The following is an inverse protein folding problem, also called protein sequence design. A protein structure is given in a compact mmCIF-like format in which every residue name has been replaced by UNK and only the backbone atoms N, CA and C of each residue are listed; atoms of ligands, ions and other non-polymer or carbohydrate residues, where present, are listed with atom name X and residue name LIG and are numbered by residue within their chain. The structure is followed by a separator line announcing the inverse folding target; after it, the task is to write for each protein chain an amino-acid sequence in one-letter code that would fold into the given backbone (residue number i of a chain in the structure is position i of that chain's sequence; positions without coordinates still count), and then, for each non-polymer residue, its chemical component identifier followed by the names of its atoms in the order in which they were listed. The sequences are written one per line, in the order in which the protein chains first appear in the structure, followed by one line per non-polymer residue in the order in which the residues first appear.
data_IF_390282201857
#
_entry.id   IF_390282201857
#
_cell.length_a   1.000
_cell.length_b   1.000
_cell.length_c   1.000
_cell.angle_alpha   90.00
_cell.angle_beta   90.00
_cell.angle_gamma   90.00
#
_symmetry.space_group_name_H-M   'P 1'
#
loop_
_entity.id
_entity.type
_entity.pdbx_description
1 polymer ?
#
# COMPACT_ATOMS: atom_id res chain seq x y z
N UNK A 1 -20.08 96.89 -62.19
CA UNK A 1 -19.58 97.26 -60.74
C UNK A 1 -19.85 96.37 -59.57
N UNK A 2 -19.15 95.88 -58.97
CA UNK A 2 -19.59 94.75 -57.69
C UNK A 2 -19.98 96.06 -56.66
N UNK A 3 -20.95 95.55 -55.94
CA UNK A 3 -20.82 95.24 -54.39
C UNK A 3 -22.32 94.90 -54.17
N UNK A 4 -22.13 93.86 -53.43
CA UNK A 4 -22.22 93.31 -52.15
C UNK A 4 -23.15 93.84 -51.26
N UNK A 5 -24.21 92.95 -50.88
CA UNK A 5 -25.28 92.46 -49.52
C UNK A 5 -24.92 91.27 -48.76
N UNK A 6 -24.51 91.61 -47.63
CA UNK A 6 -24.09 90.39 -46.48
C UNK A 6 -24.93 90.30 -46.14
N UNK A 7 -26.00 89.38 -45.74
CA UNK A 7 -26.86 89.03 -44.65
C UNK A 7 -26.08 88.26 -43.40
N UNK A 8 -26.11 88.62 -42.54
CA UNK A 8 -25.47 88.52 -41.20
C UNK A 8 -26.19 87.16 -40.15
N UNK A 9 -25.57 86.01 -40.61
CA UNK A 9 -25.76 84.38 -39.79
C UNK A 9 -25.27 84.67 -38.45
N UNK A 10 -26.11 84.59 -37.44
CA UNK A 10 -24.93 84.16 -35.75
C UNK A 10 -23.97 82.39 -35.82
N UNK A 11 -23.23 82.38 -35.59
CA UNK A 11 -22.69 81.22 -35.59
C UNK A 11 -23.01 80.04 -34.38
N UNK A 12 -23.47 79.15 -34.10
CA UNK A 12 -23.28 77.95 -32.95
C UNK A 12 -22.04 77.60 -32.40
N UNK A 13 -21.64 78.33 -31.42
CA UNK A 13 -20.72 78.39 -30.72
C UNK A 13 -20.87 77.24 -29.37
N UNK A 14 -22.12 77.36 -28.80
CA UNK A 14 -22.85 77.01 -27.90
C UNK A 14 -22.67 75.28 -27.51
N UNK A 15 -22.91 74.43 -28.91
CA UNK A 15 -23.51 73.54 -28.74
C UNK A 15 -21.84 72.67 -28.84
N UNK A 16 -20.89 72.90 -29.09
CA UNK A 16 -19.13 72.39 -29.11
C UNK A 16 -18.98 72.43 -27.85
N UNK A 17 -19.01 73.13 -27.25
CA UNK A 17 -18.90 73.27 -25.48
C UNK A 17 -19.65 72.89 -25.03
N UNK A 18 -20.65 72.44 -24.65
CA UNK A 18 -22.14 71.84 -23.89
C UNK A 18 -21.40 70.12 -24.12
N UNK A 19 -20.69 69.93 -25.71
CA UNK A 19 -20.50 68.52 -26.13
C UNK A 19 -19.51 68.02 -25.18
N UNK A 20 -18.23 68.97 -25.31
CA UNK A 20 -17.27 68.85 -24.28
C UNK A 20 -17.16 68.47 -23.08
N UNK A 21 -18.37 69.66 -22.30
CA UNK A 21 -18.66 69.21 -21.06
C UNK A 21 -19.14 67.59 -20.71
N UNK A 22 -20.33 67.57 -21.65
CA UNK A 22 -20.28 66.02 -21.51
C UNK A 22 -19.39 64.73 -21.86
N UNK A 23 -18.59 65.05 -22.50
CA UNK A 23 -17.75 64.06 -22.88
C UNK A 23 -16.56 63.92 -21.80
N UNK A 24 -16.36 65.25 -20.86
CA UNK A 24 -15.20 64.76 -19.72
C UNK A 24 -16.15 64.14 -18.38
N UNK A 25 -17.31 64.51 -17.97
CA UNK A 25 -18.12 63.97 -17.02
C UNK A 25 -18.22 62.74 -17.48
N UNK A 26 -18.95 62.17 -18.40
CA UNK A 26 -18.30 60.75 -19.31
C UNK A 26 -17.47 60.05 -18.60
N UNK A 27 -16.06 60.60 -18.87
CA UNK A 27 -14.90 60.11 -19.34
C UNK A 27 -14.55 59.74 -17.84
N UNK A 28 -15.07 60.89 -16.87
CA UNK A 28 -14.43 61.11 -15.44
C UNK A 28 -15.33 59.97 -14.59
N UNK A 29 -16.78 59.79 -15.01
CA UNK A 29 -17.76 58.43 -14.38
C UNK A 29 -16.87 57.35 -14.95
N UNK A 30 -16.71 57.31 -15.83
CA UNK A 30 -16.00 55.78 -16.20
C UNK A 30 -14.64 55.23 -16.06
N UNK A 31 -14.13 56.37 -15.58
CA UNK A 31 -12.45 56.33 -15.01
C UNK A 31 -12.75 55.57 -13.40
N UNK A 32 -13.77 56.03 -13.02
CA UNK A 32 -13.96 55.72 -11.97
C UNK A 32 -14.44 54.48 -11.62
N UNK A 33 -15.50 54.45 -12.44
CA UNK A 33 -16.32 52.93 -12.57
C UNK A 33 -15.38 51.80 -12.69
N UNK A 34 -14.30 52.39 -13.92
CA UNK A 34 -13.16 51.25 -13.85
C UNK A 34 -12.48 51.00 -12.98
N UNK A 35 -12.16 51.76 -12.06
CA UNK A 35 -11.24 51.58 -11.02
C UNK A 35 -11.61 50.62 -9.84
N UNK A 36 -13.05 51.28 -9.24
CA UNK A 36 -13.56 50.37 -8.51
C UNK A 36 -14.05 49.35 -8.76
N UNK A 37 -14.31 48.71 -10.13
CA UNK A 37 -14.44 47.61 -10.54
C UNK A 37 -13.05 46.76 -10.60
N UNK A 38 -12.33 46.97 -10.69
CA UNK A 38 -10.55 46.34 -10.35
C UNK A 38 -9.89 46.15 -8.93
N UNK A 39 -11.19 46.89 -8.40
CA UNK A 39 -10.41 46.89 -7.19
C UNK A 39 -11.68 46.05 -6.28
N UNK A 40 -12.78 46.05 -6.89
CA UNK A 40 -13.98 44.60 -6.59
C UNK A 40 -13.55 43.37 -6.70
N UNK A 41 -12.56 43.45 -7.94
CA UNK A 41 -11.73 42.03 -8.64
C UNK A 41 -10.80 41.28 -8.12
N UNK A 42 -9.97 42.26 -7.85
CA UNK A 42 -8.75 42.35 -6.81
C UNK A 42 -9.18 41.13 -5.65
N UNK A 43 -9.87 42.55 -4.48
CA UNK A 43 -10.36 42.01 -3.41
C UNK A 43 -10.88 40.72 -3.49
N UNK A 44 -11.98 40.31 -4.20
CA UNK A 44 -12.74 38.97 -4.73
C UNK A 44 -11.56 37.81 -5.28
N UNK A 45 -10.74 38.54 -5.44
CA UNK A 45 -9.72 37.11 -5.71
C UNK A 45 -8.77 36.86 -4.45
N UNK A 46 -8.37 37.91 -3.97
CA UNK A 46 -7.86 37.67 -2.63
C UNK A 46 -8.57 37.28 -1.87
N UNK A 47 -9.73 37.06 -1.68
CA UNK A 47 -10.92 36.84 -0.85
C UNK A 47 -11.01 35.05 -1.35
N UNK A 48 -11.00 35.05 -2.38
CA UNK A 48 -10.82 33.65 -2.82
C UNK A 48 -9.52 32.66 -2.58
N UNK A 49 -8.42 33.42 -3.21
CA UNK A 49 -7.12 32.71 -2.04
C UNK A 49 -6.77 32.44 -1.17
N UNK A 50 -7.58 33.67 -0.06
CA UNK A 50 -7.35 33.50 1.19
C UNK A 50 -8.52 32.19 1.60
N UNK A 51 -9.48 31.64 1.30
CA UNK A 51 -10.14 31.08 1.73
C UNK A 51 -9.75 29.71 1.07
N UNK A 52 -9.13 29.30 -0.03
CA UNK A 52 -8.76 27.93 -0.63
C UNK A 52 -7.59 28.42 -0.10
N UNK A 53 -6.24 29.11 0.76
CA UNK A 53 -5.52 28.79 1.24
C UNK A 53 -5.57 28.74 2.87
N UNK A 54 -6.50 28.84 3.52
CA UNK A 54 -7.17 28.38 4.96
C UNK A 54 -7.49 27.13 4.84
N UNK A 55 -8.55 26.80 3.70
CA UNK A 55 -8.93 25.50 3.35
C UNK A 55 -7.80 24.42 3.21
N UNK A 56 -6.73 25.02 2.36
CA UNK A 56 -5.80 24.16 2.43
C UNK A 56 -4.53 23.97 3.91
N UNK A 57 -4.51 24.89 4.31
CA UNK A 57 -3.88 24.96 5.92
C UNK A 57 -5.20 24.47 7.13
N UNK A 58 -6.26 24.09 7.09
CA UNK A 58 -7.36 23.34 7.79
C UNK A 58 -7.17 21.70 7.89
N UNK A 59 -7.06 21.78 5.97
CA UNK A 59 -7.02 20.10 5.75
C UNK A 59 -5.67 19.87 6.48
N UNK A 60 -4.13 20.47 6.19
CA UNK A 60 -3.44 19.87 6.25
C UNK A 60 -3.12 19.62 8.09
N UNK A 61 -3.74 21.26 8.94
CA UNK A 61 -3.52 20.75 10.25
C UNK A 61 -4.68 19.60 11.24
N UNK A 62 -5.31 19.11 10.47
CA UNK A 62 -6.53 18.05 10.72
C UNK A 62 -6.07 16.70 10.65
N UNK A 63 -4.96 16.51 9.61
CA UNK A 63 -3.98 15.10 9.45
C UNK A 63 -2.72 15.42 10.72
N UNK A 64 -2.37 16.69 11.33
CA UNK A 64 -1.02 16.59 11.69
C UNK A 64 -1.98 16.45 13.39
N UNK A 65 -2.72 16.04 13.57
CA UNK A 65 -3.38 16.08 14.66
C UNK A 65 -3.94 14.82 15.43
N UNK A 66 -3.97 13.80 14.45
CA UNK A 66 -4.19 12.74 14.72
C UNK A 66 -3.16 11.53 15.42
N UNK A 67 -2.93 11.11 16.37
CA UNK A 67 -2.52 10.11 16.81
C UNK A 67 -1.64 9.17 15.56
N UNK A 68 -0.50 9.00 15.27
CA UNK A 68 0.14 7.79 14.08
C UNK A 68 -0.26 6.14 15.04
N UNK A 69 -1.22 6.04 14.23
CA UNK A 69 -1.83 4.38 14.47
C UNK A 69 -0.81 3.63 14.03
N UNK A 70 -0.07 2.56 15.01
CA UNK A 70 0.42 1.25 14.41
C UNK A 70 -0.40 -0.26 14.64
N UNK A 71 -0.23 -0.78 13.32
CA UNK A 71 -1.19 -1.90 13.07
C UNK A 71 -0.77 -3.10 14.54
N UNK A 72 -1.17 -3.46 15.16
CA UNK A 72 -1.46 -4.67 16.22
C UNK A 72 -1.09 -6.39 15.46
N UNK A 73 -0.29 -6.94 15.86
CA UNK A 73 0.16 -8.23 15.39
C UNK A 73 0.73 -8.46 13.94
N UNK A 74 1.47 -7.39 13.51
CA UNK A 74 2.57 -7.88 12.83
C UNK A 74 3.87 -7.69 13.46
N UNK A 75 5.07 -8.49 12.69
CA UNK A 75 6.90 -8.45 13.08
C UNK A 75 6.96 -7.63 11.73
N UNK A 76 8.27 -7.05 12.23
CA UNK A 76 8.77 -5.84 10.91
C UNK A 76 7.50 -5.53 10.01
N UNK A 77 6.84 -4.70 10.08
CA UNK A 77 5.67 -4.94 9.26
C UNK A 77 5.10 -5.52 8.30
N UNK A 78 5.47 -7.03 8.54
CA UNK A 78 4.63 -8.16 7.96
C UNK A 78 3.81 -8.40 8.75
N UNK A 79 2.45 -9.05 8.49
CA UNK A 79 1.60 -10.12 8.54
C UNK A 79 2.06 -11.33 8.73
N UNK A 80 2.15 -11.84 9.58
CA UNK A 80 2.67 -13.42 10.03
C UNK A 80 1.20 -14.66 9.57
N UNK A 81 1.12 -15.27 8.51
CA UNK A 81 0.55 -16.45 8.47
C UNK A 81 1.23 -17.60 8.63
N UNK A 82 0.60 -18.34 9.55
CA UNK A 82 1.35 -19.61 10.05
C UNK A 82 -0.06 -20.69 10.46
N UNK A 83 -1.00 -20.09 9.91
CA UNK A 83 -2.53 -21.02 9.81
C UNK A 83 -3.43 -20.68 8.89
N UNK A 84 -4.08 -21.54 8.38
CA UNK A 84 -5.12 -21.04 7.52
C UNK A 84 -6.26 -21.90 7.61
N UNK A 85 -7.58 -21.04 8.26
CA UNK A 85 -8.41 -22.35 8.37
C UNK A 85 -9.19 -22.64 6.32
N UNK A 86 -8.63 -23.79 5.91
CA UNK A 86 -8.59 -24.73 4.99
C UNK A 86 -9.75 -24.07 3.90
N UNK A 87 -9.28 -22.75 2.99
CA UNK A 87 -10.43 -22.22 2.09
C UNK A 87 -10.35 -23.71 1.29
N UNK A 88 -12.04 -23.89 1.44
CA UNK A 88 -12.64 -24.53 1.16
C UNK A 88 -12.57 -24.44 -0.29
N UNK A 89 -11.91 -25.45 -1.19
CA UNK A 89 -11.52 -25.80 -2.88
C UNK A 89 -12.62 -25.73 -3.30
N UNK A 90 -13.35 -24.46 -3.78
CA UNK A 90 -14.12 -24.48 -5.30
C UNK A 90 -13.69 -24.21 -6.23
N UNK A 91 -13.04 -25.03 -6.86
CA UNK A 91 -13.47 -25.83 -7.96
C UNK A 91 -12.59 -27.34 -8.04
N UNK A 92 -13.31 -28.07 -8.99
CA UNK A 92 -12.97 -29.56 -9.49
C UNK A 92 -12.29 -30.22 -8.89
N UNK A 93 -13.13 -31.01 -8.53
CA UNK A 93 -12.85 -32.78 -7.93
C UNK A 93 -11.59 -33.44 -9.08
N UNK A 94 -10.41 -34.02 -8.93
CA UNK A 94 -10.00 -35.44 -9.70
C UNK A 94 -9.37 -36.00 -8.34
N UNK A 95 -10.34 -36.71 -7.63
CA UNK A 95 -9.95 -37.75 -6.86
C UNK A 95 -9.25 -39.02 -7.17
N UNK A 96 -8.21 -39.35 -5.99
CA UNK A 96 -7.91 -40.91 -6.47
C UNK A 96 -7.42 -41.24 -4.60
N UNK A 97 -7.94 -42.55 -4.20
CA UNK A 97 -8.23 -42.88 -3.31
C UNK A 97 -7.06 -43.22 -2.57
N UNK A 98 -6.64 -42.63 -1.26
CA UNK A 98 -5.38 -43.05 -0.24
C UNK A 98 -6.32 -44.87 0.33
N UNK A 99 -5.37 -46.04 0.55
CA UNK A 99 -5.88 -46.74 1.56
C UNK A 99 -5.81 -46.75 2.77
N UNK A 100 -6.56 -46.80 3.10
CA UNK A 100 -6.71 -47.26 4.61
C UNK A 100 -5.40 -47.73 5.52
N UNK A 101 -4.50 -47.72 6.69
CA UNK A 101 -4.01 -48.29 7.34
C UNK A 101 -4.50 -49.09 8.33
N UNK A 102 -4.65 -50.21 8.19
CA UNK A 102 -5.18 -51.60 9.12
C UNK A 102 -4.28 -51.19 10.62
N UNK A 103 -4.99 -51.30 11.53
CA UNK A 103 -4.49 -51.30 12.85
C UNK A 103 -3.91 -52.49 13.48
N UNK A 104 -2.43 -52.54 14.17
CA UNK A 104 -2.11 -52.88 14.54
C UNK A 104 -0.95 -52.45 16.14
N UNK A 105 -1.82 -52.99 17.24
CA UNK A 105 -1.08 -52.23 18.62
C UNK A 105 0.00 -53.11 18.82
N UNK A 106 0.95 -52.71 19.44
CA UNK A 106 2.22 -53.24 20.52
C UNK A 106 2.66 -52.36 21.32
N UNK A 107 2.24 -52.01 22.10
CA UNK A 107 2.66 -51.28 23.73
C UNK A 107 4.23 -51.03 23.95
N UNK A 108 4.90 -50.30 23.26
CA UNK A 108 6.19 -49.81 24.27
C UNK A 108 6.44 -48.56 25.23
N UNK A 109 6.44 -48.79 25.98
CA UNK A 109 6.71 -47.35 27.15
C UNK A 109 7.90 -46.77 26.61
N UNK A 110 7.35 -45.50 26.46
CA UNK A 110 8.62 -44.11 26.15
C UNK A 110 8.96 -43.66 27.11
N UNK A 111 10.54 -44.26 27.16
CA UNK A 111 11.35 -43.15 28.06
C UNK A 111 11.27 -41.55 27.98
N UNK A 112 11.45 -40.42 28.75
CA UNK A 112 11.01 -39.53 28.14
C UNK A 112 12.32 -38.95 26.75
N UNK A 113 11.66 -39.19 25.80
CA UNK A 113 12.63 -38.43 24.48
C UNK A 113 12.83 -37.19 24.90
N UNK A 114 13.59 -36.38 24.67
CA UNK A 114 13.66 -34.50 24.86
C UNK A 114 12.49 -34.01 23.81
N UNK A 115 12.21 -33.06 24.11
CA UNK A 115 10.66 -32.58 23.54
C UNK A 115 11.06 -32.50 22.18
N UNK A 116 10.78 -32.99 20.55
CA UNK A 116 11.56 -32.87 19.58
C UNK A 116 11.11 -31.26 19.38
N UNK A 117 12.23 -30.34 19.33
CA UNK A 117 12.28 -28.84 19.02
C UNK A 117 11.85 -29.01 17.24
N UNK A 118 10.63 -28.71 17.54
CA UNK A 118 9.95 -28.32 15.86
C UNK A 118 10.55 -28.09 15.02
N UNK A 119 10.80 -28.91 13.82
CA UNK A 119 11.67 -28.33 12.91
C UNK A 119 11.69 -26.82 12.42
N UNK A 120 12.77 -25.91 12.38
CA UNK A 120 12.59 -24.71 12.32
C UNK A 120 12.05 -24.25 10.97
N UNK A 121 11.05 -23.68 10.89
CA UNK A 121 10.12 -23.53 9.39
C UNK A 121 10.56 -22.81 8.82
N UNK A 122 11.07 -22.67 7.11
CA UNK A 122 11.65 -21.50 6.75
C UNK A 122 10.27 -20.28 6.48
N UNK A 123 11.20 -19.51 7.13
CA UNK A 123 10.22 -18.20 6.60
C UNK A 123 10.44 -17.53 5.36
N UNK A 124 9.40 -17.01 5.00
CA UNK A 124 8.66 -16.44 3.52
C UNK A 124 8.12 -15.04 3.93
N UNK A 125 8.62 -14.03 3.43
CA UNK A 125 8.31 -13.00 3.42
C UNK A 125 8.38 -12.29 1.80
N UNK A 126 6.69 -11.99 2.08
CA UNK A 126 6.65 -11.50 0.92
C UNK A 126 5.72 -9.93 0.73
N UNK A 127 7.16 -8.95 0.02
CA UNK A 127 6.47 -7.93 0.12
C UNK A 127 5.24 -7.16 -1.12
N UNK A 128 4.51 -7.02 -0.69
CA UNK A 128 3.75 -6.95 -1.90
C UNK A 128 2.76 -5.32 -1.78
N UNK A 129 2.42 -4.98 -3.14
CA UNK A 129 2.02 -4.18 -3.81
C UNK A 129 0.42 -4.32 -4.45
N UNK A 130 -0.48 -4.04 -4.00
CA UNK A 130 -2.14 -4.33 -4.48
C UNK A 130 -2.23 -3.95 -5.44
N UNK A 131 -1.54 -3.26 -5.94
CA UNK A 131 -1.46 -2.45 -7.76
C UNK A 131 -0.58 -3.09 -8.35
N UNK A 132 0.32 -3.63 -8.47
CA UNK A 132 1.47 -4.61 -8.94
C UNK A 132 0.99 -5.33 -9.96
N UNK A 133 1.07 -6.07 -11.45
CA UNK A 133 0.13 -6.91 -11.85
C UNK A 133 0.71 -7.76 -11.55
N UNK A 134 2.65 -8.07 -11.46
CA UNK A 134 3.41 -9.06 -11.05
C UNK A 134 2.96 -9.94 -9.64
N UNK A 135 2.60 -9.16 -8.51
CA UNK A 135 2.33 -9.23 -7.18
C UNK A 135 0.91 -10.57 -7.37
N UNK A 136 -0.18 -9.70 -8.35
CA UNK A 136 -1.59 -10.67 -8.54
C UNK A 136 -1.22 -12.07 -9.29
N UNK A 137 -0.09 -11.80 -10.45
CA UNK A 137 0.20 -12.85 -11.20
C UNK A 137 1.23 -13.93 -10.00
N UNK A 138 1.96 -13.56 -9.41
CA UNK A 138 2.82 -14.73 -8.26
C UNK A 138 1.62 -15.53 -7.11
N UNK A 139 0.84 -14.21 -7.02
CA UNK A 139 -0.46 -14.90 -6.13
C UNK A 139 -1.76 -15.53 -6.51
N UNK A 140 -1.74 -15.44 -7.67
CA UNK A 140 -2.70 -16.42 -8.82
C UNK A 140 -2.29 -17.78 -8.78
N UNK A 141 -0.30 -17.68 -9.19
CA UNK A 141 -0.01 -19.20 -9.81
C UNK A 141 0.61 -20.40 -8.41
N UNK A 142 1.07 -18.84 -7.28
CA UNK A 142 1.59 -19.75 -5.97
C UNK A 142 0.73 -19.56 -4.79
N UNK A 143 -0.43 -19.49 -4.54
CA UNK A 143 -1.12 -18.87 -3.67
C UNK A 143 -1.36 -20.68 -3.21
N UNK A 144 -1.88 -21.59 -3.70
CA UNK A 144 -1.99 -22.92 -3.43
C UNK A 144 -1.24 -23.56 -3.33
N UNK A 145 0.24 -23.24 -3.28
CA UNK A 145 1.18 -23.97 -2.75
C UNK A 145 1.59 -23.66 -1.44
N UNK A 146 1.14 -22.16 -1.47
CA UNK A 146 1.99 -21.40 -0.44
C UNK A 146 0.73 -21.75 1.02
N UNK A 147 -0.32 -21.73 0.56
CA UNK A 147 -0.93 -22.56 1.54
C UNK A 147 -1.14 -23.73 1.99
N UNK A 148 -1.29 -24.70 1.04
CA UNK A 148 -0.48 -26.13 1.39
C UNK A 148 0.74 -25.96 2.51
N UNK A 149 1.84 -25.31 2.19
CA UNK A 149 3.06 -25.29 3.14
C UNK A 149 2.93 -24.88 4.39
N UNK A 150 1.84 -23.51 4.18
CA UNK A 150 1.42 -22.83 5.36
C UNK A 150 0.61 -24.04 6.49
N UNK A 151 -0.43 -25.07 5.83
CA UNK A 151 -1.19 -25.79 6.59
C UNK A 151 -0.26 -26.85 6.86
N UNK A 152 0.70 -27.47 6.26
CA UNK A 152 1.44 -28.72 6.36
C UNK A 152 2.86 -28.26 7.66
N UNK A 153 2.41 -26.84 8.03
CA UNK A 153 3.25 -26.47 8.74
C UNK A 153 5.37 -26.48 8.71
N UNK A 154 4.75 -26.47 7.21
CA UNK A 154 6.14 -26.42 6.63
C UNK A 154 6.83 -25.19 6.37
N UNK A 155 6.22 -24.02 6.37
CA UNK A 155 6.51 -22.08 6.15
C UNK A 155 5.84 -21.99 6.69
N UNK A 156 6.40 -20.40 7.34
CA UNK A 156 5.67 -19.22 7.99
C UNK A 156 5.71 -18.33 6.83
N UNK A 157 4.69 -17.75 6.40
CA UNK A 157 4.62 -16.52 5.54
C UNK A 157 4.36 -15.32 6.05
N UNK A 158 5.59 -14.43 5.97
CA UNK A 158 5.20 -13.10 6.20
C UNK A 158 4.77 -11.83 5.35
N UNK A 159 3.78 -11.42 4.82
CA UNK A 159 3.25 -10.78 3.74
C UNK A 159 3.50 -9.11 4.10
N UNK A 160 4.55 -8.77 3.03
CA UNK A 160 4.59 -7.36 3.76
C UNK A 160 3.92 -6.13 2.72
N UNK A 161 3.12 -5.64 3.05
CA UNK A 161 1.94 -4.56 2.45
C UNK A 161 3.14 -3.29 2.29
N UNK A 162 3.04 -2.94 1.25
CA UNK A 162 3.94 -1.60 0.35
C UNK A 162 3.12 -0.98 -0.40
N UNK A 163 3.78 -0.04 -1.34
CA UNK A 163 2.85 1.16 -2.13
C UNK A 163 3.43 1.76 -3.07
N UNK A 164 4.79 0.73 -3.69
CA UNK A 164 5.64 1.83 -4.73
C UNK A 164 4.71 2.41 -5.90
N UNK A 165 3.87 1.59 -6.29
CA UNK A 165 2.71 2.32 -7.17
C UNK A 165 1.76 3.44 -6.66
N UNK A 166 1.86 4.23 -5.66
CA UNK A 166 0.78 5.15 -5.21
C UNK A 166 0.35 5.55 -6.12
N UNK A 167 1.42 6.38 -6.92
CA UNK A 167 1.07 7.24 -8.18
C UNK A 167 0.74 6.74 -9.14
N UNK A 168 0.41 5.64 -9.58
CA UNK A 168 -0.11 4.57 -10.79
C UNK A 168 -1.60 4.25 -10.86
N UNK A 169 -2.60 5.40 -9.85
CA UNK A 169 -3.86 5.10 -9.84
C UNK A 169 -4.38 6.35 -10.01
N UNK A 170 -4.19 7.24 -10.86
CA UNK A 170 -5.04 8.66 -11.33
C UNK A 170 -5.64 9.30 -10.34
N UNK A 171 -4.27 9.68 -9.50
CA UNK A 171 -4.38 10.44 -8.11
C UNK A 171 -4.90 10.10 -6.82
N UNK A 172 -5.69 8.74 -7.14
CA UNK A 172 -6.39 7.72 -5.89
C UNK A 172 -5.45 7.45 -4.79
N UNK A 173 -4.44 7.24 -5.17
CA UNK A 173 -3.70 6.18 -4.24
C UNK A 173 -3.78 4.96 -3.88
N UNK A 174 -4.29 4.61 -5.11
CA UNK A 174 -4.68 3.21 -4.67
C UNK A 174 -3.85 2.15 -3.44
N UNK A 175 -2.62 1.79 -4.02
CA UNK A 175 -1.82 1.18 -3.41
C UNK A 175 -1.75 1.03 -1.81
N UNK A 176 -1.37 2.64 -1.55
CA UNK A 176 -1.31 3.15 -0.43
C UNK A 176 -2.74 3.22 0.65
N UNK A 177 -3.61 2.84 -0.20
CA UNK A 177 -5.48 2.72 0.49
C UNK A 177 -5.32 0.92 0.94
N UNK A 178 -4.60 0.84 -0.06
CA UNK A 178 -5.08 -0.99 -0.48
C UNK A 178 -4.16 -1.75 1.02
N UNK A 179 -3.06 -0.71 0.99
CA UNK A 179 -1.96 -1.64 2.46
C UNK A 179 -2.53 -0.76 3.78
N UNK A 180 -2.87 0.29 4.03
CA UNK A 180 -3.63 0.52 4.68
C UNK A 180 -4.86 -0.57 5.06
N UNK A 181 -5.51 -0.82 4.11
CA UNK A 181 -6.67 -1.59 4.15
C UNK A 181 -6.25 -3.10 4.69
N UNK A 182 -5.23 -3.49 4.33
CA UNK A 182 -4.59 -4.92 4.54
C UNK A 182 -4.30 -5.10 6.27
N UNK A 183 -3.63 -3.89 6.43
CA UNK A 183 -3.19 -3.28 8.04
C UNK A 183 -4.54 -3.37 8.87
N UNK A 184 -5.60 -2.73 8.38
CA UNK A 184 -6.73 -2.54 9.48
C UNK A 184 -7.43 -4.49 9.52
N UNK A 185 -7.34 -4.93 8.15
CA UNK A 185 -7.87 -6.49 8.16
C UNK A 185 -7.25 -7.49 9.64
N UNK A 186 -5.57 -7.47 9.00
CA UNK A 186 -4.69 -8.29 9.77
C UNK A 186 -4.84 -7.67 11.85
N UNK A 187 -5.29 -6.20 12.41
CA UNK A 187 -5.44 -5.87 12.91
C UNK A 187 -6.52 -6.29 13.97
N UNK A 188 -7.73 -5.92 12.94
CA UNK A 188 -9.35 -6.42 13.83
C UNK A 188 -9.24 -7.69 13.26
N UNK A 189 -8.90 -8.70 12.21
CA UNK A 189 -9.82 -10.10 12.10
C UNK A 189 -8.20 -10.58 11.08
N UNK A 190 -7.10 -10.68 11.92
CA UNK A 190 -6.07 -11.36 11.43
C UNK A 190 -6.11 -12.35 10.64
N UNK A 191 -7.13 -13.62 10.95
CA UNK A 191 -7.39 -15.01 10.40
C UNK A 191 -7.89 -14.60 9.26
N UNK A 192 -8.31 -13.27 9.04
CA UNK A 192 -8.97 -12.87 7.70
C UNK A 192 -8.32 -12.55 6.75
N UNK A 193 -7.42 -12.25 7.42
CA UNK A 193 -6.39 -11.73 6.59
C UNK A 193 -5.48 -12.02 5.34
N UNK A 194 -5.05 -13.19 5.16
CA UNK A 194 -5.11 -13.84 3.89
C UNK A 194 -6.11 -14.50 2.49
N UNK A 195 -7.41 -14.44 3.17
CA UNK A 195 -8.34 -14.87 2.63
C UNK A 195 -8.30 -12.92 1.37
N UNK A 196 -8.41 -11.86 2.56
CA UNK A 196 -8.38 -10.29 1.97
C UNK A 196 -7.38 -10.37 1.15
N UNK A 197 -6.20 -10.85 1.52
CA UNK A 197 -4.86 -10.17 0.84
C UNK A 197 -5.22 -11.29 -0.87
N UNK A 198 -5.37 -12.31 -0.82
CA UNK A 198 -5.62 -12.77 -1.90
C UNK A 198 -6.52 -12.20 -3.08
N UNK A 199 -7.66 -12.32 -2.49
CA UNK A 199 -8.60 -11.70 -2.80
C UNK A 199 -8.78 -9.93 -3.63
N UNK A 200 -7.99 -9.20 -3.13
CA UNK A 200 -7.10 -7.71 -3.67
C UNK A 200 -6.46 -8.36 -4.91
N UNK A 201 -5.23 -9.43 -4.51
CA UNK A 201 -4.51 -9.88 -5.77
C UNK A 201 -4.78 -10.42 -6.74
N UNK A 202 -5.86 -11.31 -6.62
CA UNK A 202 -6.35 -11.68 -7.57
C UNK A 202 -7.66 -10.63 -8.47
N UNK A 203 -8.28 -9.89 -7.77
CA UNK A 203 -9.16 -9.13 -8.30
C UNK A 203 -8.49 -7.51 -8.50
N UNK A 204 -7.31 -7.63 -9.27
CA UNK A 204 -6.78 -5.91 -9.19
C UNK A 204 -7.34 -5.11 -10.03
N UNK A 205 -7.63 -4.14 -10.31
CA UNK A 205 -7.48 -3.06 -10.62
C UNK A 205 -6.75 -2.89 -11.43
N UNK A 206 -6.80 -2.33 -13.00
CA UNK A 206 -5.88 -2.16 -13.92
C UNK A 206 -5.09 -0.91 -13.71
N UNK A 207 -3.60 -0.89 -13.72
CA UNK A 207 -2.77 -0.11 -13.17
C UNK A 207 -3.34 1.22 -14.36
N UNK A 208 -3.36 2.78 -13.90
CA UNK A 208 -3.25 3.59 -14.46
C UNK A 208 -5.26 3.76 -14.41
N UNK A 209 -6.18 3.00 -13.36
CA UNK A 209 -7.32 3.49 -13.05
C UNK A 209 -7.86 4.10 -11.37
N UNK A 210 -8.76 4.48 -11.20
CA UNK A 210 -8.77 4.75 -9.52
C UNK A 210 -8.59 3.63 -9.03
N UNK A 211 -8.42 2.44 -9.54
CA UNK A 211 -8.96 1.14 -8.23
C UNK A 211 -9.84 1.86 -7.59
N UNK A 212 -9.60 0.43 -6.35
CA UNK A 212 -11.02 0.35 -5.38
C UNK A 212 -11.18 1.33 -4.44
N UNK A 213 -12.49 2.61 -4.22
CA UNK A 213 -12.49 3.39 -3.54
C UNK A 213 -12.37 2.48 -2.18
N UNK A 214 -12.44 3.36 -0.77
CA UNK A 214 -12.11 2.95 0.33
C UNK A 214 -13.75 2.22 0.86
N UNK A 215 -14.44 2.79 0.54
CA UNK A 215 -15.87 1.64 0.50
C UNK A 215 -15.85 0.56 -0.17
N UNK A 216 -15.55 0.18 -1.32
CA UNK A 216 -14.69 -0.82 -1.93
C UNK A 216 -14.16 -1.85 -1.17
N UNK A 217 -12.96 -1.52 -0.59
CA UNK A 217 -11.88 -2.35 0.30
C UNK A 217 -12.67 -2.34 1.28
N UNK A 218 -13.61 -1.86 2.16
CA UNK A 218 -14.10 -2.04 2.71
C UNK A 218 -15.05 -3.35 2.46
N UNK A 219 -15.58 -3.75 1.41
CA UNK A 219 -17.35 -4.40 1.13
C UNK A 219 -16.26 -5.89 0.93
N UNK A 220 -14.59 -5.63 0.41
CA UNK A 220 -14.00 -6.77 0.05
C UNK A 220 -13.67 -7.40 1.44
N UNK A 221 -13.84 -6.33 2.22
CA UNK A 221 -13.14 -7.10 3.45
C UNK A 221 -14.48 -8.22 4.20
N UNK A 222 -15.37 -7.40 4.25
CA UNK A 222 -16.83 -7.82 4.68
C UNK A 222 -16.94 -8.96 3.84
N UNK A 223 -16.62 -9.04 2.81
CA UNK A 223 -16.74 -10.35 2.18
C UNK A 223 -16.18 -11.47 2.23
N UNK A 224 -14.90 -11.40 2.89
CA UNK A 224 -14.29 -12.10 3.29
C UNK A 224 -14.47 -12.98 4.81
N UNK A 225 -15.62 -12.41 5.46
CA UNK A 225 -15.94 -12.65 7.04
C UNK A 225 -15.34 -11.79 7.95
N UNK A 226 -15.04 -11.07 7.79
CA UNK A 226 -14.43 -10.33 8.91
C UNK A 226 -14.91 -10.45 10.32
N UNK A 227 -14.30 -10.59 11.50
CA UNK A 227 -15.35 -10.83 12.80
C UNK A 227 -15.64 -9.69 12.64
N UNK A 228 -15.93 -8.65 13.23
CA UNK A 228 -15.89 -6.99 13.45
C UNK A 228 -15.78 -6.23 12.28
N UNK A 229 -16.55 -6.52 11.33
CA UNK A 229 -16.57 -5.87 10.11
C UNK A 229 -17.13 -4.10 10.10
N UNK A 230 -18.15 -3.65 11.50
CA UNK A 230 -17.84 -2.63 11.30
C UNK A 230 -16.49 -1.47 12.05
N UNK A 231 -15.58 -2.13 13.17
CA UNK A 231 -14.29 -1.85 13.16
C UNK A 231 -13.54 -1.77 11.88
N UNK A 232 -13.58 -3.04 11.00
CA UNK A 232 -12.90 -3.24 10.20
C UNK A 232 -13.05 -1.80 8.93
N UNK A 233 -14.33 -1.73 8.58
CA UNK A 233 -14.79 -0.66 8.04
C UNK A 233 -14.53 0.50 8.42
N UNK A 234 -14.33 1.14 9.01
CA UNK A 234 -14.28 2.47 10.11
C UNK A 234 -13.17 2.71 9.87
N UNK A 235 -11.75 1.89 9.91
CA UNK A 235 -10.55 1.46 10.20
C UNK A 235 -9.81 2.31 8.73
N UNK A 236 -10.49 1.09 7.46
CA UNK A 236 -10.73 1.39 6.45
C UNK A 236 -10.96 2.77 5.50
N UNK A 237 -11.81 3.09 5.73
CA UNK A 237 -13.13 4.72 5.33
C UNK A 237 -12.37 5.47 5.92
N UNK A 238 -12.12 5.83 7.12
CA UNK A 238 -11.19 6.75 8.18
C UNK A 238 -9.79 6.81 7.41
N UNK A 239 -9.19 5.82 7.24
CA UNK A 239 -7.33 5.61 6.39
C UNK A 239 -6.79 5.75 7.70
N UNK A 240 -7.44 4.88 8.94
CA UNK A 240 -6.29 4.31 9.74
C UNK A 240 -4.82 4.56 9.60
N UNK A 241 -4.51 3.63 9.14
CA UNK A 241 -2.86 3.09 8.60
C UNK A 241 -2.04 3.47 7.66
N UNK A 242 -3.00 4.34 6.82
CA UNK A 242 -2.06 5.21 5.71
C UNK A 242 -1.10 6.12 5.71
N UNK A 243 -0.68 5.94 7.11
CA UNK A 243 0.60 6.75 7.27
C UNK A 243 1.79 5.91 7.73
N UNK A 244 1.13 4.58 8.58
CA UNK A 244 1.92 3.64 8.39
C UNK A 244 2.49 2.95 7.37
N UNK A 245 1.42 2.90 6.87
CA UNK A 245 1.80 2.31 4.93
C UNK A 245 2.49 2.72 4.08
N UNK A 246 2.64 3.97 4.59
CA UNK A 246 4.11 4.62 3.85
C UNK A 246 4.88 5.10 4.64
N UNK A 247 5.08 4.81 5.37
CA UNK A 247 6.49 4.59 6.53
C UNK A 247 6.97 3.26 6.73
N UNK A 248 6.15 2.55 6.24
CA UNK A 248 6.38 0.64 6.40
C UNK A 248 7.02 0.38 4.47
N UNK A 249 6.77 1.44 3.64
CA UNK A 249 7.25 1.43 2.57
C UNK A 249 8.24 2.37 2.10
N UNK A 250 8.62 2.87 2.70
CA UNK A 250 9.81 3.80 3.39
C UNK A 250 11.18 3.07 3.66
N UNK A 251 10.76 2.24 5.09
CA UNK A 251 11.37 1.21 5.64
C UNK A 251 11.84 0.02 4.44
N UNK A 252 10.63 -0.75 3.71
CA UNK A 252 11.54 -1.27 3.00
C UNK A 252 12.23 -0.97 1.86
N UNK A 253 12.16 0.48 1.00
CA UNK A 253 12.63 1.14 0.37
C UNK A 253 14.36 1.23 0.93
N UNK A 254 14.33 1.49 1.98
CA UNK A 254 15.67 1.91 2.63
C UNK A 254 16.49 0.50 3.51
N UNK A 255 15.93 -0.56 3.50
CA UNK A 255 16.58 -1.71 3.82
C UNK A 255 16.76 -1.78 5.67
N UNK A 256 17.53 -2.90 6.04
CA UNK A 256 17.41 -4.31 5.21
C UNK A 256 16.10 -4.74 5.69
N UNK A 257 15.60 -5.59 4.45
CA UNK A 257 14.60 -6.34 4.43
C UNK A 257 14.34 -7.40 5.64
N UNK A 258 13.52 -7.36 6.13
CA UNK A 258 12.92 -8.71 6.65
C UNK A 258 13.14 -9.88 6.81
N UNK A 259 14.36 -10.45 7.64
CA UNK A 259 14.60 -11.68 6.92
C UNK A 259 15.96 -11.92 6.35
N UNK A 260 16.61 -10.30 6.18
CA UNK A 260 17.92 -10.24 5.52
C UNK A 260 18.77 -9.48 5.75
N UNK A 261 20.13 -9.35 5.64
CA UNK A 261 21.07 -8.75 6.41
C UNK A 261 21.34 -7.07 4.85
N UNK A 262 20.75 -7.24 4.01
CA UNK A 262 21.45 -6.26 2.67
C UNK A 262 20.76 -6.20 1.81
N UNK A 263 19.52 -6.91 1.73
CA UNK A 263 18.47 -7.12 0.48
C UNK A 263 17.35 -5.54 0.65
N UNK A 264 17.35 -4.65 -0.22
CA UNK A 264 16.03 -3.43 -0.35
C UNK A 264 15.39 -3.83 -1.17
N UNK A 265 14.01 -3.09 -1.00
CA UNK A 265 12.82 -3.64 -1.39
C UNK A 265 13.12 -2.96 -3.21
N UNK A 266 13.08 -3.54 -4.47
CA UNK A 266 13.39 -2.55 -5.53
C UNK A 266 11.81 -2.95 -6.42
N UNK A 267 11.21 -4.27 -6.21
CA UNK A 267 10.23 -4.51 -7.40
C UNK A 267 9.06 -5.31 -6.48
N UNK A 268 7.35 -4.87 -6.45
CA UNK A 268 6.59 -5.81 -6.19
C UNK A 268 5.75 -6.95 -6.69
N UNK A 269 6.09 -8.14 -6.54
CA UNK A 269 5.96 -8.82 -5.55
C UNK A 269 7.89 -8.57 -5.45
N UNK A 270 8.64 -8.81 -4.02
CA UNK A 270 9.94 -9.60 -3.51
C UNK A 270 9.32 -10.15 -2.77
N UNK A 271 9.87 -11.52 -3.12
CA UNK A 271 9.88 -12.70 -1.92
C UNK A 271 11.32 -13.06 -1.47
N UNK A 272 11.31 -12.88 -0.05
CA UNK A 272 12.78 -13.36 0.33
C UNK A 272 12.29 -14.35 1.43
N UNK A 273 13.38 -15.67 0.79
CA UNK A 273 12.78 -16.73 1.79
C UNK A 273 14.62 -16.90 2.58
N UNK A 274 14.57 -16.74 3.47
CA UNK A 274 15.86 -17.00 4.77
C UNK A 274 17.25 -16.42 3.99
N UNK A 275 17.01 -14.68 4.23
CA UNK A 275 17.67 -14.30 3.65
C UNK A 275 17.93 -14.40 1.74
N UNK A 276 17.77 -14.92 0.70
CA UNK A 276 17.76 -15.14 -0.58
C UNK A 276 16.30 -14.46 -1.06
N UNK A 277 16.85 -13.58 -2.14
CA UNK A 277 15.29 -13.36 -2.99
C UNK A 277 15.02 -13.91 -4.24
N UNK A 278 14.17 -14.47 -4.06
CA UNK A 278 13.41 -15.17 -5.82
C UNK A 278 13.26 -13.81 -6.34
N UNK A 279 14.70 -14.77 -8.09
CA UNK A 279 14.62 -13.97 -8.68
C UNK A 279 14.17 -14.45 -10.53
N UNK A 280 13.23 -15.74 -10.08
CA UNK A 280 12.74 -16.72 -11.02
C UNK A 280 11.59 -16.14 -11.69
N UNK A 281 10.46 -17.11 -12.76
CA UNK A 281 9.52 -16.57 -13.13
C UNK A 281 8.29 -16.74 -11.86
N UNK A 282 7.74 -15.78 -11.96
CA UNK A 282 6.36 -15.39 -10.80
C UNK A 282 5.18 -16.36 -11.02
N UNK A 283 4.96 -16.82 -12.60
CA UNK A 283 4.05 -17.93 -12.81
C UNK A 283 4.77 -19.25 -12.90
N UNK A 284 5.23 -19.77 -12.57
CA UNK A 284 5.92 -20.91 -12.77
C UNK A 284 6.16 -21.45 -11.74
N UNK A 285 4.79 -22.56 -10.63
CA UNK A 285 4.98 -22.69 -9.25
C UNK A 285 5.90 -23.69 -8.96
N UNK A 286 6.18 -24.65 -9.84
CA UNK A 286 7.46 -25.80 -9.70
C UNK A 286 8.65 -24.96 -9.21
N UNK A 287 9.19 -23.87 -10.34
CA UNK A 287 10.60 -22.97 -10.50
C UNK A 287 10.65 -22.40 -8.79
N UNK A 288 9.32 -21.74 -8.36
CA UNK A 288 9.52 -21.28 -6.95
C UNK A 288 9.65 -22.44 -5.85
N UNK A 289 9.13 -23.59 -6.25
CA UNK A 289 9.08 -24.77 -5.48
C UNK A 289 10.49 -25.23 -5.03
N UNK A 290 11.38 -25.35 -6.43
CA UNK A 290 12.81 -25.56 -6.56
C UNK A 290 13.68 -24.90 -5.61
N UNK A 291 13.15 -23.39 -5.63
CA UNK A 291 13.75 -22.31 -5.07
C UNK A 291 13.75 -22.43 -3.46
N UNK A 292 12.77 -22.57 -3.09
CA UNK A 292 12.42 -23.14 -1.66
C UNK A 292 13.32 -24.19 -1.19
N UNK A 293 13.20 -25.38 -2.38
CA UNK A 293 13.83 -26.49 -1.45
C UNK A 293 15.31 -26.29 -1.75
N UNK A 294 16.16 -24.96 -2.26
CA UNK A 294 17.22 -25.18 -2.24
C UNK A 294 17.34 -24.66 -1.25
N UNK A 295 16.71 -23.32 -0.80
CA UNK A 295 16.64 -22.78 0.50
C UNK A 295 16.60 -23.71 1.95
N UNK A 296 16.06 -24.54 1.74
CA UNK A 296 15.45 -25.70 2.99
C UNK A 296 16.82 -26.37 3.04
N UNK A 297 17.10 -27.28 1.97
CA UNK A 297 18.59 -27.67 2.01
C UNK A 297 19.77 -26.98 2.12
N UNK A 298 20.24 -26.16 2.09
CA UNK A 298 21.43 -24.79 2.37
C UNK A 298 21.00 -24.48 4.09
N UNK A 299 19.71 -23.94 4.20
CA UNK A 299 19.49 -23.97 5.86
C UNK A 299 19.51 -25.21 6.72
N UNK A 300 19.82 -26.46 6.36
CA UNK A 300 19.86 -27.44 6.97
C UNK A 300 21.17 -27.57 6.75
N UNK A 301 22.16 -27.58 6.10
CA UNK A 301 23.84 -27.80 5.85
C UNK A 301 24.19 -26.82 6.90
N UNK A 302 23.79 -25.63 7.05
CA UNK A 302 24.31 -24.49 7.95
C UNK A 302 24.32 -24.98 9.40
N UNK A 303 23.16 -25.03 9.90
CA UNK A 303 22.80 -26.45 10.89
C UNK A 303 23.32 -27.03 11.18
N UNK A 304 24.05 -28.06 10.50
CA UNK A 304 25.25 -29.06 11.29
C UNK A 304 26.23 -28.54 11.12
N UNK A 305 26.44 -27.37 10.59
CA UNK A 305 28.15 -27.43 10.89
C UNK A 305 28.37 -26.86 12.47
N UNK A 306 28.85 -27.82 12.86
CA UNK A 306 29.50 -27.19 14.35
C UNK A 306 30.58 -26.48 14.47
N UNK A 307 30.50 -25.28 15.28
CA UNK A 307 31.48 -25.08 15.80
C UNK A 307 32.97 -25.71 15.84
N UNK A 308 33.84 -25.52 15.17
CA UNK A 308 35.30 -26.11 15.25
C UNK A 308 35.70 -25.41 16.55
N UNK A 309 35.81 -26.30 17.23
CA UNK A 309 36.40 -26.28 19.02
C UNK A 309 37.58 -25.30 18.73
N UNK A 310 37.33 -24.22 20.08
CA UNK A 310 38.53 -23.36 19.80
C UNK A 310 39.95 -24.12 20.61
N UNK A 311 40.80 -24.13 19.98
CA UNK A 311 42.26 -24.40 20.35
C UNK A 311 42.49 -23.78 21.51
N UNK A 312 42.44 -25.25 22.98
CA UNK A 312 42.60 -24.47 24.10
C UNK A 312 44.50 -24.22 24.06
N UNK A 313 44.25 -22.96 24.69
CA UNK A 313 45.59 -22.32 24.62
C UNK A 313 46.79 -23.80 25.36
N UNK A 314 47.64 -24.36 24.52
CA UNK A 314 49.25 -25.06 25.15
C UNK A 314 49.77 -24.38 26.43
N UNK A 315 49.69 -24.84 28.12
CA UNK A 315 50.50 -23.86 28.31
C UNK A 315 52.17 -23.90 28.40
N UNK A 316 52.68 -23.37 27.88
CA UNK A 316 54.34 -23.66 28.00
C UNK A 316 54.62 -23.79 29.05
N UNK A 317 55.66 -24.76 29.94
CA UNK A 317 56.08 -25.69 30.79
C UNK A 317 57.12 -24.27 30.61
N UNK A 318 57.72 -23.94 31.92
CA UNK A 318 58.91 -23.03 32.44
C UNK A 318 60.06 -23.64 32.74
N UNK A 319 61.01 -23.17 32.57
CA UNK A 319 62.30 -24.07 32.40
C UNK A 319 62.76 -23.77 33.89
#
# INVERSE_FOLDING_TARGET
MSSDETPNVPTPRNSREAVREKAQKVHAQQSRARLMRRIIIGAVAIIAVGAVGTAVTLAVSAQVSKPQLTPTGMESDGVIVNDIDAIAASDETLGTPVPEPTEAAATATPTPAPEPTAPERVEIHVYVDYLAPDAGEFERANARQLASWISEGAVTVSYHPVALLTASSNGTKYSLRAAAAAACVATHSPDKFYAFNRDLLSNQPKVGTDGFSDAQLANAAAAVGVDDAKAVRSCIEDGDFVTWAKEATTRALDGPLAGSDDLVLSSAPMIVANGEAYVGALDDPAEFSNFMLTIDNDASQQSNETPTPTPTPTATPTP
#
